data_IF_647368093633
#
_entry.id   IF_647368093633
#
_cell.length_a   1.000
_cell.length_b   1.000
_cell.length_c   1.000
_cell.angle_alpha   90.00
_cell.angle_beta   90.00
_cell.angle_gamma   90.00
#
_symmetry.space_group_name_H-M   'P 1'
#
loop_
_entity.id
_entity.type
_entity.pdbx_description
1 polymer ?
#
# COMPACT_ATOMS: atom_id res chain seq x y z
N UNK A 1 -3.93 7.59 38.98
CA UNK A 1 -3.29 6.64 38.81
C UNK A 1 -1.97 6.57 39.91
N UNK A 2 -1.34 5.45 39.64
CA UNK A 2 -0.31 5.51 40.42
C UNK A 2 0.71 4.70 40.03
N UNK A 3 2.46 5.63 39.25
CA UNK A 3 2.67 5.22 38.91
C UNK A 3 4.26 4.62 39.29
N UNK A 4 5.32 3.64 39.31
CA UNK A 4 6.22 3.62 39.42
C UNK A 4 7.10 2.99 38.24
N UNK A 5 8.60 3.27 38.47
CA UNK A 5 9.65 3.47 36.97
C UNK A 5 10.51 2.29 37.63
N UNK A 6 10.89 0.60 36.59
CA UNK A 6 12.15 0.38 36.72
C UNK A 6 13.16 0.04 35.39
N UNK A 7 14.31 0.89 35.50
CA UNK A 7 15.06 0.21 34.10
C UNK A 7 15.76 -1.05 34.67
N UNK A 8 15.32 -1.90 33.56
CA UNK A 8 15.51 -3.02 33.00
C UNK A 8 17.20 -3.15 32.40
N UNK A 9 17.95 -4.60 32.49
CA UNK A 9 19.25 -4.55 32.29
C UNK A 9 19.50 -4.45 30.76
N UNK A 10 18.16 -4.19 29.66
CA UNK A 10 17.96 -4.56 28.05
C UNK A 10 17.58 -3.23 27.52
N UNK A 11 17.83 -1.92 28.93
CA UNK A 11 17.43 -0.74 28.19
C UNK A 11 15.73 -0.32 28.29
N UNK A 12 15.31 -1.50 28.48
CA UNK A 12 13.86 -1.19 28.27
C UNK A 12 13.19 -0.66 29.70
N UNK A 13 11.98 0.16 30.14
CA UNK A 13 11.69 0.88 31.26
C UNK A 13 10.64 -0.27 31.41
N UNK A 14 10.18 -0.88 32.66
CA UNK A 14 9.17 -1.39 32.98
C UNK A 14 8.25 -0.18 33.89
N UNK A 15 7.05 0.40 33.76
CA UNK A 15 6.36 0.98 34.26
C UNK A 15 5.30 0.02 35.24
N UNK A 16 5.17 -0.16 36.49
CA UNK A 16 4.26 -0.73 37.50
C UNK A 16 3.43 0.21 37.51
N UNK A 17 1.93 0.03 37.39
CA UNK A 17 1.03 1.12 37.19
C UNK A 17 -0.36 1.04 38.17
N UNK A 18 -0.79 1.37 38.90
CA UNK A 18 -2.30 1.33 39.44
C UNK A 18 -3.38 1.98 39.19
N UNK A 19 -4.05 2.01 38.61
CA UNK A 19 -5.41 2.84 38.23
C UNK A 19 -6.34 2.46 39.06
N UNK A 20 -6.72 3.88 39.73
CA UNK A 20 -8.02 3.84 40.57
C UNK A 20 -9.05 3.17 40.29
N UNK A 21 -10.44 3.17 40.86
CA UNK A 21 -11.64 2.67 40.37
C UNK A 21 -12.38 3.22 39.53
N UNK A 22 -12.46 4.53 40.02
CA UNK A 22 -12.29 6.04 38.86
C UNK A 22 -12.16 5.53 37.29
N UNK A 23 -10.69 5.51 37.46
CA UNK A 23 -9.92 5.39 36.44
C UNK A 23 -10.45 4.22 35.17
N UNK A 24 -10.49 3.32 36.42
CA UNK A 24 -11.34 1.98 35.50
C UNK A 24 -12.34 2.25 34.91
N UNK A 25 -13.11 2.50 35.90
CA UNK A 25 -14.61 2.96 35.35
C UNK A 25 -14.73 3.73 33.89
N UNK A 26 -13.73 5.03 34.05
CA UNK A 26 -13.51 5.90 32.51
C UNK A 26 -13.44 5.15 31.42
N UNK A 27 -11.70 4.02 31.67
CA UNK A 27 -11.43 3.40 30.78
C UNK A 27 -12.62 2.10 30.20
N UNK A 28 -13.68 1.57 30.81
CA UNK A 28 -14.57 1.11 30.26
C UNK A 28 -15.82 1.91 29.40
N UNK A 29 -15.84 2.98 30.01
CA UNK A 29 -16.98 3.57 29.51
C UNK A 29 -16.31 4.20 28.21
N UNK A 30 -14.98 4.11 27.98
CA UNK A 30 -14.52 4.96 26.88
C UNK A 30 -14.59 3.54 25.62
N UNK A 31 -13.87 2.32 25.86
CA UNK A 31 -13.97 1.18 26.10
C UNK A 31 -14.89 0.91 24.84
N UNK A 32 -16.31 1.03 25.99
CA UNK A 32 -17.66 0.56 25.28
C UNK A 32 -17.97 1.19 23.99
N UNK A 33 -17.84 2.48 24.17
CA UNK A 33 -17.60 3.50 22.45
C UNK A 33 -17.09 2.95 21.26
N UNK A 34 -15.90 2.53 22.06
CA UNK A 34 -14.90 2.11 20.72
C UNK A 34 -15.38 0.64 20.65
N UNK A 35 -15.34 -0.35 21.82
CA UNK A 35 -15.82 -1.41 21.01
C UNK A 35 -17.15 -1.19 20.11
N UNK A 36 -18.29 -0.50 19.95
CA UNK A 36 -19.67 0.07 19.61
C UNK A 36 -19.13 0.53 18.01
N UNK A 37 -18.17 1.29 18.41
CA UNK A 37 -17.74 2.02 16.62
C UNK A 37 -16.82 0.77 15.91
N UNK A 38 -16.26 0.21 17.03
CA UNK A 38 -15.44 -0.88 15.84
C UNK A 38 -16.04 -2.06 14.98
N UNK A 39 -17.31 -2.29 15.69
CA UNK A 39 -18.23 -2.98 15.53
C UNK A 39 -19.29 -2.30 14.66
N UNK A 40 -19.83 -1.62 13.74
CA UNK A 40 -20.51 -0.38 13.58
C UNK A 40 -21.57 -0.17 14.32
N UNK A 41 -22.02 -0.51 15.47
CA UNK A 41 -23.06 -0.04 16.16
C UNK A 41 -23.08 1.33 16.12
N UNK A 42 -24.01 1.78 15.80
CA UNK A 42 -24.95 3.34 16.66
C UNK A 42 -24.82 3.34 17.54
N UNK A 43 -24.56 4.02 18.54
CA UNK A 43 -25.26 4.09 19.38
C UNK A 43 -26.42 5.32 19.71
N UNK A 44 -27.53 5.19 19.72
CA UNK A 44 -28.65 6.31 19.87
C UNK A 44 -28.82 7.27 20.85
N UNK A 45 -29.22 8.45 20.61
CA UNK A 45 -29.05 9.23 22.02
C UNK A 45 -30.58 8.71 23.22
N UNK A 46 -29.65 8.86 24.54
CA UNK A 46 -30.25 8.46 25.62
C UNK A 46 -29.93 6.48 25.51
N UNK A 47 -29.56 6.14 25.10
CA UNK A 47 -29.09 4.69 24.84
C UNK A 47 -27.74 4.73 25.68
N UNK A 48 -27.40 3.80 26.04
CA UNK A 48 -25.43 3.01 26.74
C UNK A 48 -25.25 2.15 25.78
N UNK A 49 -24.01 2.20 25.53
CA UNK A 49 -23.27 1.47 24.39
C UNK A 49 -23.86 0.14 24.91
N UNK A 50 -23.64 -0.60 25.97
CA UNK A 50 -24.12 -1.91 26.69
C UNK A 50 -25.59 -1.91 26.02
N UNK A 51 -26.31 -1.36 26.14
CA UNK A 51 -27.67 -1.44 25.61
C UNK A 51 -27.67 -1.87 24.12
N UNK A 52 -27.26 -0.99 23.33
CA UNK A 52 -27.00 -0.64 21.85
C UNK A 52 -26.35 -2.22 21.68
N UNK A 53 -25.16 -2.53 21.98
CA UNK A 53 -24.24 -4.23 21.87
C UNK A 53 -25.65 -5.32 22.41
N UNK A 54 -26.37 -4.80 23.06
CA UNK A 54 -26.92 -6.22 23.37
C UNK A 54 -28.08 -6.24 22.74
N UNK A 55 -28.53 -5.16 22.42
CA UNK A 55 -29.74 -5.31 20.98
C UNK A 55 -29.50 -5.71 19.71
N UNK A 56 -28.12 -5.34 19.67
CA UNK A 56 -27.70 -5.40 18.15
C UNK A 56 -26.88 -6.49 18.27
N UNK A 57 -26.08 -6.82 19.08
CA UNK A 57 -25.11 -7.88 18.81
C UNK A 57 -25.14 -9.12 19.74
N UNK A 58 -26.42 -8.62 20.58
CA UNK A 58 -26.69 -10.15 21.85
C UNK A 58 -25.31 -10.01 22.73
N UNK A 59 -24.71 -9.01 22.63
CA UNK A 59 -23.60 -9.25 23.88
C UNK A 59 -24.28 -8.75 25.38
N UNK A 60 -24.44 -9.72 25.63
CA UNK A 60 -25.12 -8.86 27.29
C UNK A 60 -24.03 -8.42 28.61
N UNK A 61 -22.51 -8.73 28.53
CA UNK A 61 -21.50 -8.12 28.97
C UNK A 61 -20.44 -7.59 28.52
N UNK A 62 -20.44 -6.43 27.96
CA UNK A 62 -19.94 -5.96 27.28
C UNK A 62 -18.23 -5.01 27.74
N UNK A 63 -18.70 -5.30 29.26
CA UNK A 63 -17.06 -5.42 29.90
C UNK A 63 -15.96 -6.16 29.56
N UNK A 64 -16.49 -7.59 29.60
CA UNK A 64 -16.03 -8.70 29.41
C UNK A 64 -15.15 -8.69 27.93
N UNK A 65 -15.78 -8.32 27.03
CA UNK A 65 -15.89 -8.53 25.49
C UNK A 65 -14.52 -6.96 25.09
N UNK A 66 -14.71 -6.07 26.14
CA UNK A 66 -14.04 -4.45 26.26
C UNK A 66 -12.84 -4.78 26.91
N UNK A 67 -12.36 -5.49 27.36
CA UNK A 67 -11.52 -5.34 28.66
C UNK A 67 -9.63 -4.72 27.83
N UNK A 68 -9.60 -5.58 27.04
CA UNK A 68 -8.48 -4.57 25.95
C UNK A 68 -8.56 -3.53 25.73
N UNK A 69 -9.77 -2.72 25.32
CA UNK A 69 -9.52 -1.70 24.79
C UNK A 69 -9.58 -0.68 26.19
N UNK A 70 -10.23 -1.21 27.44
CA UNK A 70 -10.07 -0.56 28.59
C UNK A 70 -8.79 -0.24 29.07
N UNK A 71 -7.72 -1.58 28.76
CA UNK A 71 -6.44 -1.39 28.73
C UNK A 71 -5.88 -0.58 28.60
N UNK A 72 -6.35 -0.51 26.68
CA UNK A 72 -5.15 0.33 25.77
C UNK A 72 -5.48 1.76 26.45
N UNK A 73 -6.46 2.05 26.83
CA UNK A 73 -6.97 3.38 27.21
C UNK A 73 -5.89 3.95 28.33
N UNK A 74 -5.60 3.20 29.00
CA UNK A 74 -5.02 3.23 30.61
C UNK A 74 -3.82 3.17 29.79
N UNK A 75 -3.15 2.73 29.19
CA UNK A 75 -1.60 2.65 29.20
C UNK A 75 -1.26 3.98 28.64
N UNK A 76 -1.43 4.91 27.72
CA UNK A 76 -0.95 6.51 27.69
C UNK A 76 -1.05 7.26 28.81
N UNK A 77 -1.80 6.93 30.03
CA UNK A 77 -1.47 7.69 30.91
C UNK A 77 -0.19 7.03 32.23
N UNK A 78 -0.65 5.85 31.45
CA UNK A 78 0.73 5.47 32.90
C UNK A 78 2.02 5.99 32.04
N UNK A 79 2.26 6.23 31.21
CA UNK A 79 3.68 6.56 30.27
C UNK A 79 3.72 7.84 30.38
N UNK A 80 2.41 8.96 30.40
CA UNK A 80 2.62 10.35 30.63
C UNK A 80 2.81 10.61 32.15
N UNK A 81 2.26 10.25 32.77
CA UNK A 81 2.80 10.50 34.20
C UNK A 81 4.18 10.16 34.61
N UNK A 82 4.99 9.32 34.17
CA UNK A 82 6.52 9.60 34.08
C UNK A 82 7.28 10.67 32.91
N UNK A 83 6.76 11.30 31.95
CA UNK A 83 6.77 12.17 30.70
C UNK A 83 7.89 11.15 30.01
N UNK A 84 7.55 10.05 29.69
CA UNK A 84 8.21 9.29 28.92
C UNK A 84 8.16 9.41 27.32
N UNK A 85 9.12 9.53 26.59
CA UNK A 85 8.63 9.44 25.19
C UNK A 85 9.00 7.77 24.71
N UNK A 86 8.16 7.23 24.49
CA UNK A 86 8.21 6.27 24.13
C UNK A 86 8.91 5.70 22.23
N UNK A 87 10.05 5.08 22.12
CA UNK A 87 10.16 4.54 20.09
C UNK A 87 9.15 3.94 19.95
N UNK A 88 8.10 3.01 20.75
CA UNK A 88 7.11 2.30 20.01
C UNK A 88 5.91 2.14 20.93
N UNK A 89 4.82 1.66 20.67
CA UNK A 89 3.85 1.49 21.13
C UNK A 89 3.71 0.78 22.19
N UNK A 90 3.54 1.52 23.40
CA UNK A 90 4.02 0.29 24.99
C UNK A 90 3.06 -0.99 24.74
N UNK A 91 4.03 -1.66 25.27
CA UNK A 91 3.21 -2.95 25.28
C UNK A 91 2.77 -2.86 27.17
N UNK A 92 1.61 -3.52 27.25
CA UNK A 92 1.06 -4.06 28.58
C UNK A 92 1.16 -5.51 28.63
N UNK A 93 1.67 -5.91 29.69
CA UNK A 93 1.45 -7.00 31.01
C UNK A 93 1.02 -6.70 31.51
N UNK A 94 -0.11 -8.11 31.61
CA UNK A 94 -1.63 -8.18 32.33
C UNK A 94 -1.44 -9.49 33.09
N UNK A 95 -1.10 -9.76 34.81
CA UNK A 95 -0.74 -10.39 35.20
C UNK A 95 -2.69 -10.83 35.66
N UNK A 96 -3.67 -10.45 35.70
CA UNK A 96 -4.88 -10.34 36.29
C UNK A 96 -6.20 -9.07 35.49
N UNK A 97 -7.35 -10.11 35.07
CA UNK A 97 -8.36 -9.31 34.07
C UNK A 97 -8.69 -8.11 35.00
N UNK A 98 -8.69 -7.02 34.21
CA UNK A 98 -9.59 -5.77 34.71
C UNK A 98 -10.72 -5.76 35.07
N UNK A 99 -11.33 -5.13 35.89
CA UNK A 99 -12.82 -5.66 36.53
C UNK A 99 -13.17 -3.94 36.89
N UNK A 100 -14.03 -3.45 36.57
CA UNK A 100 -15.39 -2.50 37.18
C UNK A 100 -15.28 -2.51 38.39
N UNK A 101 -14.72 -1.35 38.83
CA UNK A 101 -14.88 -1.30 40.54
C UNK A 101 -13.66 -1.64 41.29
N UNK A 102 -12.65 -1.99 40.70
CA UNK A 102 -11.39 -2.82 41.71
C UNK A 102 -10.50 -1.74 41.23
N UNK A 103 -9.24 -1.74 41.94
CA UNK A 103 -8.25 -0.85 41.45
C UNK A 103 -7.42 -2.28 40.17
N UNK A 104 -7.26 -1.39 39.75
CA UNK A 104 -6.48 -2.55 38.31
C UNK A 104 -4.72 -1.84 38.60
N UNK A 105 -3.90 -3.41 38.77
CA UNK A 105 -2.45 -3.20 39.05
C UNK A 105 -2.38 -3.70 37.54
N UNK A 106 -1.01 -3.17 36.82
CA UNK A 106 -0.69 -3.67 35.81
C UNK A 106 0.40 -3.24 35.22
N UNK A 107 1.54 -3.97 34.70
CA UNK A 107 2.82 -3.22 34.51
C UNK A 107 2.82 -2.71 32.39
N UNK A 108 3.21 -2.25 32.97
CA UNK A 108 3.63 -1.77 30.76
C UNK A 108 5.38 -1.74 30.76
N UNK A 109 5.62 -2.30 29.71
CA UNK A 109 7.05 -1.91 29.20
C UNK A 109 7.00 -1.09 27.97
N UNK A 110 8.11 -0.07 28.02
CA UNK A 110 8.51 0.94 27.41
C UNK A 110 9.76 0.74 27.01
N UNK A 111 9.94 1.30 25.52
CA UNK A 111 11.27 1.43 25.00
C UNK A 111 11.17 2.51 24.92
N UNK A 112 12.40 3.29 25.35
CA UNK A 112 12.04 4.59 25.74
C UNK A 112 13.22 5.12 23.99
N UNK A 113 12.33 6.22 23.55
CA UNK A 113 13.83 6.82 22.77
C UNK A 113 14.87 6.42 22.26
N UNK A 114 16.26 6.79 21.67
CA UNK A 114 17.38 6.59 22.02
C UNK A 114 17.68 8.23 22.46
N UNK A 115 18.80 8.32 22.85
CA UNK A 115 19.25 9.93 23.04
C UNK A 115 20.14 10.10 21.72
N UNK A 116 19.92 10.86 20.99
CA UNK A 116 20.51 11.95 19.79
C UNK A 116 20.37 13.19 19.39
N UNK A 117 21.66 13.27 18.38
CA UNK A 117 21.66 14.85 18.28
C UNK A 117 22.16 14.97 16.84
N UNK A 118 22.21 15.93 16.31
CA UNK A 118 23.53 15.90 14.84
C UNK A 118 24.71 16.86 15.39
N UNK A 119 25.56 16.46 14.55
CA UNK A 119 26.79 16.94 14.57
C UNK A 119 27.43 18.61 14.08
N UNK A 120 25.79 19.08 13.78
CA UNK A 120 25.34 20.34 13.23
C UNK A 120 24.10 20.64 12.72
N UNK A 121 23.20 21.97 13.09
CA UNK A 121 21.88 22.17 12.93
C UNK A 121 22.13 23.20 11.93
N UNK A 122 23.65 23.61 10.90
CA UNK A 122 23.38 24.38 10.03
C UNK A 122 22.53 24.18 9.18
N UNK A 123 22.00 24.99 8.13
CA UNK A 123 21.42 24.72 7.07
C UNK A 123 22.04 24.12 6.22
N UNK A 124 20.98 23.05 5.52
CA UNK A 124 21.45 22.39 4.27
C UNK A 124 22.05 22.53 3.23
N UNK A 125 22.77 22.48 2.82
CA UNK A 125 23.27 22.23 1.29
C UNK A 125 23.36 21.18 0.19
N UNK A 126 22.14 21.36 -0.84
CA UNK A 126 21.94 20.85 -1.57
C UNK A 126 22.29 20.85 -3.14
N UNK A 127 22.68 20.03 -3.63
CA UNK A 127 22.49 20.23 -5.28
C UNK A 127 22.33 19.12 -5.61
N UNK A 128 20.87 19.78 -6.54
CA UNK A 128 19.62 19.30 -7.32
C UNK A 128 19.62 19.64 -8.93
N UNK A 129 19.35 18.88 -9.55
CA UNK A 129 19.86 19.32 -11.11
C UNK A 129 18.38 19.92 -11.35
N UNK A 130 18.56 21.13 -12.21
CA UNK A 130 17.48 21.99 -13.00
C UNK A 130 15.95 21.23 -13.48
N UNK A 131 15.10 21.49 -12.65
CA UNK A 131 13.98 21.52 -13.41
C UNK A 131 12.94 21.64 -14.91
N UNK A 132 13.36 21.27 -16.11
CA UNK A 132 13.18 20.97 -16.91
C UNK A 132 12.18 20.17 -17.39
N UNK A 133 11.05 20.96 -18.27
CA UNK A 133 10.10 20.08 -18.31
C UNK A 133 9.93 19.82 -19.77
N UNK A 134 9.86 18.50 -20.59
CA UNK A 134 9.75 18.38 -21.44
C UNK A 134 8.78 18.18 -22.46
N UNK A 135 8.10 18.96 -23.40
CA UNK A 135 6.74 19.00 -23.62
C UNK A 135 6.70 17.85 -24.60
N UNK A 136 7.04 17.15 -25.17
CA UNK A 136 6.96 15.92 -25.75
C UNK A 136 6.46 14.71 -24.91
N UNK A 137 6.56 14.74 -24.02
CA UNK A 137 5.83 14.53 -22.43
C UNK A 137 4.00 14.72 -23.24
N UNK A 138 4.01 15.96 -22.87
CA UNK A 138 2.76 16.03 -23.58
C UNK A 138 2.37 15.43 -24.47
N UNK A 139 2.88 15.87 -25.87
CA UNK A 139 2.69 14.72 -27.07
C UNK A 139 2.31 13.52 -26.91
N UNK A 140 2.96 12.21 -26.30
CA UNK A 140 3.03 11.34 -25.80
C UNK A 140 1.86 10.78 -24.91
N UNK A 141 1.18 11.57 -24.05
CA UNK A 141 0.10 11.33 -22.84
C UNK A 141 -0.96 11.62 -24.19
N UNK A 142 -1.35 12.74 -24.95
CA UNK A 142 -2.38 12.51 -25.91
C UNK A 142 -2.36 11.72 -27.07
N UNK A 143 -1.39 10.99 -27.12
CA UNK A 143 -1.22 9.50 -28.28
C UNK A 143 -1.49 8.56 -27.27
N UNK A 144 -1.15 8.22 -26.13
CA UNK A 144 -1.86 7.13 -25.29
C UNK A 144 -3.01 7.55 -25.41
N UNK A 145 -3.47 8.75 -24.75
CA UNK A 145 -5.22 9.10 -25.05
C UNK A 145 -5.66 8.20 -25.90
N UNK A 146 -5.48 8.94 -27.37
CA UNK A 146 -6.05 8.31 -28.40
C UNK A 146 -6.38 7.26 -28.95
N UNK A 147 -4.69 6.47 -28.00
CA UNK A 147 -4.42 4.79 -28.19
C UNK A 147 -5.68 4.01 -27.44
N UNK A 148 -6.18 4.83 -26.61
CA UNK A 148 -7.01 4.18 -25.77
C UNK A 148 -8.48 4.30 -26.42
N UNK A 149 -9.06 4.79 -27.23
CA UNK A 149 -9.60 5.37 -27.93
C UNK A 149 -9.77 4.63 -29.52
N UNK A 150 -9.07 3.46 -29.76
CA UNK A 150 -8.34 2.61 -30.78
C UNK A 150 -9.44 1.80 -31.15
N UNK A 151 -10.13 2.08 -32.32
CA UNK A 151 -10.60 0.86 -32.78
C UNK A 151 -9.96 -0.58 -33.65
N UNK A 152 -11.02 -1.42 -34.00
CA UNK A 152 -10.55 -2.76 -34.32
C UNK A 152 -11.17 -2.68 -35.62
N UNK A 153 -11.35 -2.69 -37.30
CA UNK A 153 -11.67 -3.17 -37.98
C UNK A 153 -11.46 -4.05 -38.86
N UNK A 154 -11.93 -4.65 -39.18
CA UNK A 154 -11.77 -5.63 -40.20
C UNK A 154 -11.13 -5.51 -41.72
N UNK A 155 -9.52 -5.69 -41.77
CA UNK A 155 -9.06 -5.64 -42.51
C UNK A 155 -8.67 -6.36 -43.74
N UNK A 156 -8.16 -6.30 -44.98
CA UNK A 156 -7.46 -7.37 -46.00
C UNK A 156 -6.99 -8.22 -45.66
N UNK A 157 -6.77 -9.31 -45.53
CA UNK A 157 -6.05 -10.80 -45.62
C UNK A 157 -4.81 -10.27 -45.27
N UNK A 158 -4.06 -10.35 -44.22
CA UNK A 158 -2.44 -10.12 -44.04
C UNK A 158 -2.41 -10.78 -42.84
N UNK A 159 -0.81 -11.22 -43.06
CA UNK A 159 -0.24 -12.09 -41.54
C UNK A 159 -0.73 -11.20 -40.46
N UNK A 160 -0.56 -11.89 -39.32
CA UNK A 160 -0.80 -10.87 -38.26
C UNK A 160 0.78 -10.75 -37.74
N UNK A 161 0.74 -9.30 -37.71
CA UNK A 161 2.23 -9.00 -36.44
C UNK A 161 2.04 -9.20 -34.96
N UNK A 162 2.85 -8.61 -34.72
CA UNK A 162 3.00 -8.79 -32.90
C UNK A 162 2.47 -7.44 -32.25
N UNK A 163 1.85 -6.40 -32.90
CA UNK A 163 0.98 -5.48 -32.67
C UNK A 163 -0.61 -5.61 -33.13
N UNK A 164 -0.74 -6.55 -33.91
CA UNK A 164 -2.21 -6.58 -34.49
C UNK A 164 -3.04 -7.19 -33.79
N UNK A 165 -4.28 -7.01 -34.31
CA UNK A 165 -5.72 -7.70 -33.92
C UNK A 165 -6.00 -9.20 -34.74
N UNK A 166 -6.86 -9.83 -34.20
CA UNK A 166 -8.03 -10.69 -34.85
C UNK A 166 -9.30 -11.08 -33.97
N UNK A 167 -10.46 -10.93 -34.69
CA UNK A 167 -11.38 -11.83 -34.18
C UNK A 167 -11.04 -13.34 -34.27
N UNK A 168 -10.97 -14.23 -33.34
CA UNK A 168 -10.31 -15.23 -33.05
C UNK A 168 -11.68 -16.43 -32.29
N UNK A 169 -11.63 -17.45 -32.38
CA UNK A 169 -12.40 -18.78 -32.09
C UNK A 169 -10.88 -19.44 -31.09
N UNK A 170 -11.41 -19.36 -30.14
CA UNK A 170 -10.30 -20.29 -28.99
C UNK A 170 -10.91 -21.25 -28.40
N UNK A 171 -10.72 -22.81 -28.70
CA UNK A 171 -11.28 -23.75 -27.90
C UNK A 171 -9.72 -24.58 -27.37
N UNK A 172 -9.94 -24.62 -25.47
CA UNK A 172 -8.68 -24.71 -24.66
C UNK A 172 -9.29 -25.94 -23.67
N UNK A 173 -8.53 -26.87 -23.62
CA UNK A 173 -9.05 -28.05 -22.98
C UNK A 173 -7.48 -28.63 -22.09
N UNK A 174 -7.48 -29.49 -20.53
CA UNK A 174 -6.20 -29.76 -20.21
C UNK A 174 -6.40 -31.13 -19.91
N UNK A 175 -6.09 -32.22 -19.85
CA UNK A 175 -5.67 -33.16 -19.81
C UNK A 175 -6.88 -33.83 -20.47
N UNK A 176 -7.60 -32.99 -21.51
CA UNK A 176 -8.86 -33.93 -22.35
C UNK A 176 -10.42 -33.28 -21.82
N UNK A 177 -10.28 -32.25 -21.04
CA UNK A 177 -11.54 -31.44 -19.90
C UNK A 177 -11.58 -30.31 -20.86
N UNK A 178 -12.25 -30.24 -21.56
CA UNK A 178 -12.55 -28.03 -21.65
C UNK A 178 -12.97 -27.01 -20.98
N UNK A 179 -11.88 -26.12 -21.15
CA UNK A 179 -11.98 -24.85 -20.13
C UNK A 179 -12.85 -23.86 -20.53
N UNK A 180 -14.04 -24.30 -20.28
CA UNK A 180 -15.21 -23.16 -21.02
C UNK A 180 -14.78 -21.79 -20.50
N UNK A 181 -14.45 -21.13 -19.13
CA UNK A 181 -13.87 -19.87 -19.19
C UNK A 181 -12.52 -19.55 -20.19
N UNK A 182 -12.12 -20.00 -21.00
CA UNK A 182 -10.97 -19.81 -21.79
C UNK A 182 -11.29 -20.15 -22.83
N UNK A 183 -12.60 -20.73 -23.20
CA UNK A 183 -13.37 -21.10 -24.47
C UNK A 183 -13.82 -19.90 -25.25
N UNK A 184 -14.03 -19.35 -26.47
CA UNK A 184 -14.63 -18.10 -27.28
C UNK A 184 -15.01 -18.68 -28.67
N UNK A 185 -16.30 -18.13 -28.96
CA UNK A 185 -16.56 -18.88 -30.35
C UNK A 185 -16.22 -17.42 -31.85
N UNK A 186 -15.69 -16.34 -30.85
CA UNK A 186 -15.71 -15.38 -31.66
C UNK A 186 -14.95 -13.84 -30.81
N UNK A 187 -14.08 -13.76 -29.97
CA UNK A 187 -13.55 -12.86 -29.49
C UNK A 187 -12.50 -12.11 -30.28
N UNK A 188 -12.07 -10.46 -30.33
CA UNK A 188 -11.10 -9.55 -30.70
C UNK A 188 -9.67 -9.90 -29.47
N UNK A 189 -9.03 -10.20 -29.86
CA UNK A 189 -7.64 -10.42 -29.41
C UNK A 189 -6.62 -10.00 -30.00
N UNK A 190 -5.51 -8.96 -29.24
CA UNK A 190 -4.64 -8.14 -29.31
C UNK A 190 -3.67 -8.65 -29.26
N UNK A 191 -2.56 -8.73 -30.08
CA UNK A 191 -0.96 -9.21 -29.58
C UNK A 191 -0.67 -8.20 -29.15
N UNK A 192 0.74 -8.35 -28.11
CA UNK A 192 1.18 -7.42 -27.08
C UNK A 192 0.42 -7.02 -26.20
N UNK A 193 -0.77 -7.05 -25.67
CA UNK A 193 -0.98 -6.72 -24.37
C UNK A 193 -0.99 -7.67 -23.35
N UNK A 194 -0.08 -8.84 -23.41
CA UNK A 194 0.09 -9.56 -22.30
C UNK A 194 -1.22 -10.73 -21.44
N UNK A 195 -2.24 -10.71 -22.34
CA UNK A 195 -3.75 -11.26 -21.76
C UNK A 195 -3.26 -12.38 -21.68
N UNK A 196 -2.53 -13.01 -22.94
CA UNK A 196 -2.22 -14.27 -22.68
C UNK A 196 -0.38 -14.76 -22.63
N UNK A 197 0.15 -16.17 -22.28
CA UNK A 197 1.57 -15.80 -22.77
C UNK A 197 2.47 -15.54 -23.75
N UNK A 198 3.38 -15.44 -23.65
CA UNK A 198 4.29 -15.35 -25.38
C UNK A 198 4.31 -16.22 -25.93
N UNK A 199 3.97 -17.37 -25.46
CA UNK A 199 4.13 -18.75 -26.52
C UNK A 199 2.98 -18.74 -26.99
N UNK A 200 1.56 -18.58 -26.73
CA UNK A 200 0.20 -18.52 -27.35
C UNK A 200 0.34 -17.32 -28.57
N UNK A 201 0.97 -16.28 -28.18
CA UNK A 201 1.07 -15.13 -28.85
C UNK A 201 2.03 -15.23 -30.57
N UNK A 202 2.79 -15.66 -29.85
CA UNK A 202 4.05 -16.64 -31.17
C UNK A 202 3.67 -17.79 -31.73
N UNK A 203 2.63 -18.44 -31.64
CA UNK A 203 1.77 -19.24 -32.14
C UNK A 203 0.72 -18.47 -33.25
N UNK A 204 0.04 -17.08 -32.74
CA UNK A 204 -0.57 -16.24 -33.71
C UNK A 204 -0.10 -15.55 -34.89
N UNK A 205 1.34 -15.12 -34.61
CA UNK A 205 2.15 -14.22 -35.16
C UNK A 205 2.22 -14.90 -37.20
N UNK A 206 1.82 -14.49 -37.83
CA UNK A 206 1.88 -14.86 -38.84
C UNK A 206 0.73 -15.63 -39.65
N UNK A 207 -0.64 -15.76 -38.70
CA UNK A 207 -1.55 -16.43 -39.05
C UNK A 207 -2.82 -15.31 -39.71
N UNK A 208 -2.91 -15.78 -40.85
CA UNK A 208 -4.50 -15.23 -41.85
C UNK A 208 -5.79 -15.43 -41.73
N UNK A 209 -6.50 -14.94 -42.05
CA UNK A 209 -8.18 -14.94 -41.89
C UNK A 209 -8.42 -16.67 -42.58
N UNK A 210 -9.09 -17.41 -41.83
CA UNK A 210 -9.24 -18.52 -41.95
C UNK A 210 -8.67 -19.69 -41.78
N UNK A 211 -7.28 -19.43 -40.91
CA UNK A 211 -6.15 -20.52 -40.46
C UNK A 211 -6.83 -20.96 -38.82
N UNK A 212 -6.37 -21.97 -38.88
CA UNK A 212 -6.54 -22.75 -37.92
C UNK A 212 -5.08 -23.68 -37.35
N UNK A 213 -4.45 -23.32 -35.97
CA UNK A 213 -3.68 -23.78 -35.36
C UNK A 213 -4.09 -24.78 -33.90
N UNK A 214 -3.18 -25.59 -33.89
CA UNK A 214 -3.37 -26.50 -33.02
C UNK A 214 -2.00 -26.64 -31.93
N UNK A 215 -2.03 -25.97 -30.96
CA UNK A 215 -0.77 -26.42 -30.02
C UNK A 215 -1.16 -26.48 -28.47
N UNK A 216 0.30 -26.37 -27.77
CA UNK A 216 -0.06 -26.45 -26.31
C UNK A 216 1.08 -25.63 -25.63
N UNK A 217 0.76 -24.94 -24.53
CA UNK A 217 1.44 -23.96 -23.89
C UNK A 217 1.11 -24.16 -22.14
N UNK A 218 1.95 -23.70 -21.32
CA UNK A 218 2.17 -23.34 -20.05
C UNK A 218 1.40 -22.08 -19.70
N UNK A 219 0.61 -22.24 -18.56
CA UNK A 219 0.06 -20.76 -18.01
C UNK A 219 1.51 -20.53 -17.06
N UNK A 220 1.28 -19.06 -16.90
CA UNK A 220 2.81 -18.21 -16.28
C UNK A 220 2.30 -18.74 -14.39
N UNK A 221 2.69 -19.53 -13.73
CA UNK A 221 2.54 -19.28 -12.21
C UNK A 221 2.25 -21.08 -12.13
N UNK A 222 1.71 -22.00 -12.82
CA UNK A 222 0.97 -22.57 -12.70
C UNK A 222 1.88 -23.88 -11.97
N UNK A 223 1.81 -24.65 -10.93
CA UNK A 223 2.25 -25.50 -10.58
C UNK A 223 3.29 -26.56 -11.10
N UNK A 224 4.62 -26.91 -10.80
CA UNK A 224 5.13 -28.04 -10.89
C UNK A 224 4.36 -29.06 -11.25
N UNK A 225 4.41 -29.93 -12.67
CA UNK A 225 3.65 -31.14 -13.10
C UNK A 225 2.42 -30.65 -13.34
N UNK A 226 1.69 -30.01 -13.30
CA UNK A 226 0.24 -29.53 -14.42
C UNK A 226 0.76 -30.02 -15.74
N UNK A 227 -0.40 -30.10 -16.42
CA UNK A 227 -0.67 -30.59 -17.95
C UNK A 227 -0.68 -29.51 -18.75
N UNK A 228 0.00 -29.22 -19.71
CA UNK A 228 0.03 -28.04 -20.86
C UNK A 228 -1.34 -28.06 -21.02
N UNK A 229 -1.60 -26.93 -21.30
CA UNK A 229 -3.12 -26.16 -21.94
C UNK A 229 -3.08 -26.43 -23.42
N UNK A 230 -3.82 -27.80 -24.02
CA UNK A 230 -3.90 -27.79 -25.45
C UNK A 230 -4.78 -26.56 -25.64
N UNK A 231 -4.59 -26.19 -26.99
CA UNK A 231 -5.19 -24.89 -27.97
C UNK A 231 -5.56 -25.17 -28.57
N UNK A 232 -6.87 -25.19 -29.71
CA UNK A 232 -6.74 -24.89 -30.75
C UNK A 232 -7.58 -23.46 -30.83
N UNK A 233 -6.55 -22.74 -31.47
CA UNK A 233 -7.29 -21.61 -32.30
C UNK A 233 -7.57 -21.39 -33.49
N UNK A 234 -8.82 -20.53 -33.98
CA UNK A 234 -9.12 -20.39 -35.51
C UNK A 234 -8.96 -18.66 -35.82
N UNK A 235 -8.60 -17.91 -36.78
CA UNK A 235 -8.24 -17.15 -36.68
C UNK A 235 -9.99 -16.57 -37.78
N UNK A 236 -10.80 -15.45 -37.19
CA UNK A 236 -12.17 -15.86 -37.92
C UNK A 236 -11.86 -14.44 -38.95
N UNK A 237 -11.03 -13.12 -38.10
CA UNK A 237 -10.88 -12.39 -39.04
C UNK A 237 -9.80 -11.54 -38.73
N UNK A 238 -9.15 -11.24 -39.39
CA UNK A 238 -7.96 -10.22 -38.98
C UNK A 238 -8.40 -8.40 -39.26
N UNK A 239 -7.72 -7.64 -37.93
CA UNK A 239 -8.32 -6.62 -37.80
C UNK A 239 -7.38 -5.51 -37.42
N UNK A 240 -7.17 -4.58 -37.99
CA UNK A 240 -5.99 -3.35 -37.87
C UNK A 240 -6.35 -2.62 -37.29
N UNK A 241 -5.93 -1.91 -36.05
CA UNK A 241 -5.86 -0.85 -35.08
C UNK A 241 -5.87 0.33 -36.24
N UNK A 242 -6.87 0.90 -35.21
CA UNK A 242 -7.03 2.32 -36.37
C UNK A 242 -7.11 3.67 -34.85
N UNK A 243 -6.42 3.99 -34.68
CA UNK A 243 -5.91 5.02 -33.52
C UNK A 243 -6.88 6.25 -33.97
N UNK A 244 -8.07 6.71 -33.73
CA UNK A 244 -8.46 8.35 -33.97
C UNK A 244 -7.33 9.64 -33.96
N UNK A 245 -7.69 10.33 -35.02
CA UNK A 245 -7.18 11.74 -34.77
C UNK A 245 -7.73 12.60 -33.63
N UNK A 246 -7.29 13.23 -33.02
CA UNK A 246 -7.53 14.21 -31.52
C UNK A 246 -7.53 15.33 -32.14
N UNK A 247 -8.82 15.49 -33.12
CA UNK A 247 -9.39 16.56 -33.78
C UNK A 247 -10.50 17.18 -32.87
N UNK A 248 -11.02 18.26 -33.24
CA UNK A 248 -12.28 18.86 -32.70
C UNK A 248 -13.47 17.71 -32.60
N UNK A 249 -13.87 17.04 -33.62
CA UNK A 249 -14.84 16.09 -33.48
C UNK A 249 -14.52 14.56 -32.19
N UNK A 250 -13.53 14.26 -32.04
CA UNK A 250 -13.23 13.40 -31.23
C UNK A 250 -12.98 14.16 -29.94
N UNK A 251 -12.65 15.22 -30.00
CA UNK A 251 -12.69 16.25 -28.26
C UNK A 251 -14.55 16.53 -28.21
N UNK A 252 -15.50 16.82 -29.15
CA UNK A 252 -16.71 16.81 -28.94
C UNK A 252 -17.45 14.96 -28.79
N UNK A 253 -16.95 14.74 -29.40
CA UNK A 253 -17.48 13.25 -28.99
C UNK A 253 -16.88 12.60 -27.40
N UNK A 254 -15.57 12.37 -26.92
CA UNK A 254 -15.08 11.74 -26.33
C UNK A 254 -14.91 12.69 -24.80
N UNK A 255 -14.22 14.01 -24.87
CA UNK A 255 -14.04 15.01 -24.12
C UNK A 255 -15.07 16.20 -23.89
N UNK A 256 -16.36 15.44 -23.87
CA UNK A 256 -16.71 17.03 -23.60
C UNK A 256 -16.70 18.22 -22.34
N UNK A 257 -15.52 18.19 -21.44
CA UNK A 257 -14.62 18.65 -20.81
C UNK A 257 -13.98 19.95 -21.16
N UNK A 258 -13.00 19.42 -22.46
CA UNK A 258 -12.39 20.34 -23.16
C UNK A 258 -13.70 21.10 -24.41
N UNK A 259 -12.41 21.90 -24.59
CA UNK A 259 -13.29 23.00 -25.87
C UNK A 259 -12.81 22.44 -26.94
N UNK A 260 -11.55 22.32 -26.95
CA UNK A 260 -10.39 22.33 -28.25
C UNK A 260 -9.51 21.78 -28.05
N UNK A 261 -8.48 21.10 -28.88
CA UNK A 261 -7.44 20.46 -29.05
C UNK A 261 -6.39 20.95 -28.10
N UNK A 262 -6.27 22.83 -28.47
CA UNK A 262 -5.47 23.42 -27.25
C UNK A 262 -5.59 23.47 -25.93
N UNK A 263 -7.24 23.84 -25.68
CA UNK A 263 -7.19 23.44 -24.16
C UNK A 263 -7.13 22.27 -23.33
N UNK A 264 -6.65 20.91 -24.34
CA UNK A 264 -6.68 19.68 -24.33
C UNK A 264 -5.38 19.80 -23.55
N UNK A 265 -4.70 20.22 -24.61
CA UNK A 265 -2.83 20.10 -24.35
C UNK A 265 -2.44 21.10 -23.40
N UNK A 266 -3.32 22.17 -22.66
CA UNK A 266 -3.11 23.00 -21.97
C UNK A 266 -3.11 22.18 -20.69
N UNK A 267 -4.40 21.96 -20.26
CA UNK A 267 -4.67 20.74 -19.16
C UNK A 267 -3.74 19.37 -19.38
N UNK A 268 -3.43 18.95 -19.87
CA UNK A 268 -2.42 17.87 -19.80
C UNK A 268 -1.37 18.09 -19.12
N UNK A 269 -0.69 19.19 -20.28
CA UNK A 269 0.88 19.93 -19.97
C UNK A 269 0.58 20.83 -18.34
N UNK A 270 -0.25 21.26 -17.93
CA UNK A 270 -0.75 21.42 -16.45
C UNK A 270 -0.40 20.85 -15.28
N UNK A 271 -1.14 19.41 -15.63
CA UNK A 271 -0.98 18.33 -14.97
C UNK A 271 0.04 17.26 -14.77
N UNK A 272 1.04 17.57 -15.64
CA UNK A 272 2.46 16.91 -15.97
C UNK A 272 3.10 17.96 -15.29
N UNK A 273 3.33 19.09 -15.61
CA UNK A 273 4.03 19.71 -14.94
C UNK A 273 4.14 19.60 -13.44
N UNK A 274 2.06 19.39 -12.99
CA UNK A 274 2.20 19.68 -11.63
C UNK A 274 2.81 18.36 -10.80
N UNK A 275 2.79 17.23 -11.31
CA UNK A 275 3.20 16.02 -11.11
C UNK A 275 4.96 15.68 -11.02
N UNK A 276 5.48 16.85 -12.03
CA UNK A 276 6.66 16.42 -12.16
C UNK A 276 7.34 17.84 -10.80
N UNK A 277 6.77 18.68 -10.43
CA UNK A 277 7.02 19.94 -9.24
C UNK A 277 6.74 18.78 -8.17
N UNK A 278 5.67 18.48 -8.56
CA UNK A 278 5.65 17.62 -6.70
C UNK A 278 6.57 16.42 -6.80
N UNK A 279 7.17 15.52 -7.60
CA UNK A 279 8.32 14.87 -7.64
C UNK A 279 9.38 15.48 -7.51
N UNK A 280 9.49 16.35 -7.99
CA UNK A 280 10.54 17.37 -7.65
C UNK A 280 11.19 17.99 -6.42
N UNK A 281 10.00 18.28 -5.62
CA UNK A 281 9.52 18.87 -4.32
C UNK A 281 9.98 17.68 -3.37
N UNK A 282 9.35 16.84 -3.85
CA UNK A 282 9.88 15.03 -2.61
C UNK A 282 11.54 14.65 -2.93
N UNK A 283 12.12 14.79 -4.08
CA UNK A 283 13.03 14.61 -4.42
C UNK A 283 14.06 15.40 -3.58
N UNK A 284 13.57 16.27 -3.47
CA UNK A 284 14.52 17.70 -2.78
C UNK A 284 14.27 17.74 -1.04
N UNK A 285 13.31 16.81 -0.82
CA UNK A 285 12.90 16.66 0.70
C UNK A 285 13.74 15.38 1.33
N UNK A 286 13.78 14.32 0.09
CA UNK A 286 14.56 13.23 0.75
C UNK A 286 16.14 13.26 0.73
N UNK A 287 16.58 14.82 -0.36
CA UNK A 287 18.28 14.98 -0.59
C UNK A 287 18.49 15.62 1.07
N UNK A 288 17.36 16.56 1.57
CA UNK A 288 17.84 16.96 2.68
C UNK A 288 17.63 15.92 3.81
N UNK A 289 16.78 15.36 4.06
CA UNK A 289 16.34 14.07 5.18
C UNK A 289 17.74 13.36 5.14
N UNK A 290 18.30 12.87 3.73
CA UNK A 290 19.23 12.18 3.66
C UNK A 290 20.91 12.93 4.54
N UNK A 291 21.02 14.04 3.97
CA UNK A 291 21.69 14.96 4.47
C UNK A 291 21.78 15.25 5.87
N UNK A 292 21.12 15.53 6.37
CA UNK A 292 20.64 15.44 7.69
C UNK A 292 20.59 14.06 8.64
N UNK A 293 20.48 12.79 7.66
CA UNK A 293 20.76 11.72 8.76
C UNK A 293 22.16 11.76 8.66
N UNK A 294 23.36 11.85 7.14
CA UNK A 294 24.37 11.29 7.74
C UNK A 294 24.93 12.30 9.04
N UNK A 295 24.45 13.44 9.40
CA UNK A 295 24.73 14.32 10.54
C UNK A 295 24.23 13.67 12.17
N UNK A 296 23.35 12.53 11.98
CA UNK A 296 22.93 11.64 12.80
C UNK A 296 24.10 11.56 14.06
N UNK A 297 24.06 11.43 15.36
CA UNK A 297 25.17 11.07 16.20
C UNK A 297 24.14 10.51 17.20
N UNK A 298 24.21 9.20 17.57
CA UNK A 298 23.48 8.42 18.26
C UNK A 298 23.46 7.17 18.06
N UNK A 299 22.78 6.32 18.89
CA UNK A 299 22.72 4.67 19.59
C UNK A 299 21.70 4.28 19.26
N UNK A 300 20.90 3.70 18.30
CA UNK A 300 19.53 2.93 18.52
C UNK A 300 20.08 1.26 18.34
N UNK A 301 18.57 1.03 19.23
CA UNK A 301 19.02 -0.27 19.48
C UNK A 301 18.35 -1.06 18.50
N UNK A 302 19.15 -2.23 19.06
CA UNK A 302 18.92 -3.61 17.55
C UNK A 302 16.93 -3.36 17.61
N UNK A 303 16.81 -4.12 18.33
CA UNK A 303 14.97 -4.08 18.68
C UNK A 303 14.40 -3.00 18.44
N UNK A 304 14.82 -1.98 18.43
CA UNK A 304 14.40 -0.57 17.37
C UNK A 304 14.06 -0.91 16.44
N UNK A 305 15.70 -1.17 15.78
CA UNK A 305 15.35 -1.43 13.88
C UNK A 305 14.72 -2.55 13.56
N UNK A 306 14.74 -4.20 14.66
CA UNK A 306 13.62 -4.97 14.60
C UNK A 306 12.27 -4.32 14.56
N UNK A 307 11.69 -4.37 15.03
CA UNK A 307 10.80 -3.97 15.57
C UNK A 307 10.02 -2.92 14.07
N UNK A 308 10.73 -1.79 13.62
CA UNK A 308 10.61 -1.22 12.69
C UNK A 308 10.51 -2.24 10.96
N UNK A 309 11.45 -3.36 11.13
CA UNK A 309 11.42 -4.02 10.04
C UNK A 309 10.35 -5.00 9.93
N UNK A 310 10.00 -5.71 11.41
CA UNK A 310 8.56 -6.03 11.23
C UNK A 310 7.32 -5.15 10.63
N UNK A 311 7.26 -4.00 11.38
CA UNK A 311 6.18 -2.96 10.47
C UNK A 311 5.93 -3.06 9.36
N UNK A 312 7.44 -3.29 8.61
CA UNK A 312 7.66 -2.49 7.27
C UNK A 312 7.32 -3.93 6.49
N UNK A 313 7.51 -5.06 7.38
CA UNK A 313 7.03 -6.32 6.55
C UNK A 313 5.53 -6.79 6.66
N UNK A 314 4.79 -6.14 7.33
CA UNK A 314 3.16 -6.19 7.77
C UNK A 314 2.92 -5.46 6.62
N UNK A 315 3.44 -3.91 6.65
CA UNK A 315 2.67 -3.27 5.62
C UNK A 315 2.64 -3.40 4.02
N UNK A 316 4.03 -3.95 3.93
CA UNK A 316 4.00 -5.07 2.22
C UNK A 316 3.29 -6.20 2.57
N UNK A 317 2.90 -6.74 3.29
CA UNK A 317 2.26 -7.96 3.61
C UNK A 317 0.22 -7.28 3.23
N UNK A 318 0.22 -6.70 4.01
CA UNK A 318 -0.73 -5.47 3.55
C UNK A 318 -1.14 -5.45 2.40
N UNK A 319 -0.25 -4.60 1.93
CA UNK A 319 -0.22 -4.06 0.54
C UNK A 319 -0.49 -5.02 -0.45
N UNK A 320 0.18 -6.43 -0.90
CA UNK A 320 0.21 -7.63 -1.78
C UNK A 320 -1.03 -7.98 -1.10
N UNK A 321 -1.50 -8.21 -0.80
CA UNK A 321 -2.70 -8.69 0.20
C UNK A 321 -4.25 -7.73 -0.30
N UNK A 322 -4.10 -6.60 -0.62
CA UNK A 322 -4.93 -5.98 -1.33
C UNK A 322 -5.22 -5.90 -2.78
N UNK A 323 -3.78 -6.04 -3.12
CA UNK A 323 -3.36 -6.61 -4.78
C UNK A 323 -3.70 -8.07 -4.89
N UNK A 324 -3.81 -8.51 -4.02
CA UNK A 324 -4.01 -10.42 -4.71
C UNK A 324 -3.22 -10.80 -5.34
N UNK A 325 -1.94 -10.20 -4.67
CA UNK A 325 -0.79 -10.88 -5.02
C UNK A 325 -0.21 -11.57 -3.91
N UNK A 326 0.22 -13.04 -4.21
CA UNK A 326 1.06 -13.95 -3.00
C UNK A 326 2.25 -13.27 -2.48
N UNK A 327 2.54 -13.28 -1.16
CA UNK A 327 3.69 -12.74 -0.48
C UNK A 327 4.55 -13.54 -0.82
N UNK A 328 4.65 -14.82 -0.95
CA UNK A 328 6.01 -15.76 -1.23
C UNK A 328 6.57 -15.74 -2.49
N UNK A 329 5.21 -15.26 -3.50
CA UNK A 329 6.20 -15.45 -4.90
C UNK A 329 6.75 -13.78 -5.11
N UNK A 330 6.10 -12.75 -4.33
CA UNK A 330 6.71 -11.59 -4.06
C UNK A 330 8.09 -11.53 -3.65
N UNK A 331 7.85 -12.39 -2.31
CA UNK A 331 9.62 -12.47 -1.53
C UNK A 331 10.77 -13.10 -2.97
N UNK A 332 10.20 -14.22 -3.42
CA UNK A 332 11.24 -15.13 -4.21
C UNK A 332 11.60 -14.18 -5.66
N UNK A 333 10.67 -12.82 -5.90
CA UNK A 333 11.04 -12.08 -7.17
C UNK A 333 11.62 -11.19 -6.57
N UNK A 334 12.08 -11.38 -5.30
CA UNK A 334 12.89 -10.11 -4.88
C UNK A 334 14.58 -11.02 -4.04
N UNK A 335 14.93 -11.85 -4.59
CA UNK A 335 16.06 -12.78 -4.65
C UNK A 335 15.74 -13.73 -2.84
N UNK A 336 14.62 -13.70 -2.11
CA UNK A 336 14.24 -14.91 -1.34
C UNK A 336 14.26 -13.86 0.08
N UNK A 337 13.94 -15.05 1.16
CA UNK A 337 13.80 -14.27 2.74
C UNK A 337 15.11 -13.77 2.59
N UNK A 338 16.07 -14.21 2.66
CA UNK A 338 17.35 -13.78 3.13
C UNK A 338 17.59 -12.45 2.86
N UNK A 339 17.72 -12.19 0.95
CA UNK A 339 17.94 -10.78 0.47
C UNK A 339 16.51 -9.81 1.05
N UNK A 340 15.84 -10.19 0.80
CA UNK A 340 14.39 -9.34 0.82
C UNK A 340 14.67 -8.86 2.79
N UNK A 341 14.72 -9.88 3.87
CA UNK A 341 14.88 -9.59 4.72
C UNK A 341 16.30 -8.47 5.15
N UNK A 342 17.26 -8.73 4.72
CA UNK A 342 18.32 -7.77 4.39
C UNK A 342 17.93 -6.32 3.98
N UNK A 343 17.46 -6.14 2.76
CA UNK A 343 17.07 -5.05 2.39
C UNK A 343 15.72 -4.61 2.96
N UNK A 344 14.53 -4.74 4.42
CA UNK A 344 14.04 -4.13 4.99
C UNK A 344 14.91 -3.58 5.93
N UNK A 345 15.49 -4.26 6.38
CA UNK A 345 16.40 -4.11 7.61
C UNK A 345 17.43 -2.84 7.05
N UNK A 346 17.69 -2.69 5.95
CA UNK A 346 18.46 -1.20 5.38
C UNK A 346 17.29 -0.54 5.44
N UNK A 347 16.04 -0.63 5.27
CA UNK A 347 14.96 0.84 4.69
C UNK A 347 14.79 1.01 6.27
N UNK A 348 14.44 -0.02 7.23
CA UNK A 348 14.23 0.42 8.51
C UNK A 348 15.36 1.10 9.45
N UNK A 349 16.61 0.68 8.88
CA UNK A 349 17.50 1.45 9.42
C UNK A 349 17.75 3.38 8.74
N UNK A 350 17.72 3.02 7.46
CA UNK A 350 17.57 4.55 7.05
C UNK A 350 16.05 5.88 7.92
N UNK A 351 15.25 4.81 7.64
CA UNK A 351 14.01 5.43 7.76
C UNK A 351 13.70 5.91 9.50
N UNK A 352 14.63 5.17 10.22
CA UNK A 352 14.77 5.45 11.25
C UNK A 352 15.71 6.48 12.04
N UNK A 353 16.86 6.64 11.15
CA UNK A 353 17.76 7.64 11.23
C UNK A 353 17.29 8.95 10.83
N UNK A 354 16.49 9.16 9.68
CA UNK A 354 16.15 9.83 9.22
C UNK A 354 14.87 10.46 10.18
N UNK A 355 14.06 9.80 10.60
CA UNK A 355 12.99 10.22 11.38
C UNK A 355 13.65 10.96 12.50
N UNK A 356 14.66 10.41 13.65
CA UNK A 356 15.48 10.76 14.32
C UNK A 356 15.84 12.47 14.16
N UNK A 357 16.66 12.21 12.89
CA UNK A 357 17.25 13.46 12.48
C UNK A 357 16.33 14.65 12.17
N UNK A 358 15.36 14.47 11.64
CA UNK A 358 14.56 15.20 11.23
C UNK A 358 13.66 15.88 12.77
N UNK A 359 13.44 14.82 13.75
CA UNK A 359 12.95 15.20 15.17
C UNK A 359 13.93 15.76 16.05
N UNK A 360 15.08 16.05 16.15
CA UNK A 360 16.50 16.44 16.37
C UNK A 360 16.81 18.14 15.85
N UNK A 361 16.04 18.22 14.75
CA UNK A 361 15.79 19.52 14.09
C UNK A 361 15.01 20.22 14.75
N UNK A 362 13.44 19.74 14.52
CA UNK A 362 12.27 20.38 15.23
C UNK A 362 12.49 20.52 16.90
N UNK A 363 13.11 19.41 17.60
CA UNK A 363 13.77 19.98 18.95
C UNK A 363 14.08 21.18 18.66
N UNK A 364 15.34 21.09 18.21
CA UNK A 364 16.70 22.67 18.14
C UNK A 364 15.89 23.71 17.52
N UNK A 365 15.17 23.95 16.59
CA UNK A 365 14.16 24.97 16.16
C UNK A 365 13.00 25.22 16.74
N UNK A 366 12.67 24.27 17.83
CA UNK A 366 11.37 24.71 18.57
C UNK A 366 10.36 24.73 18.19
N UNK A 367 9.84 23.97 16.78
CA UNK A 367 9.07 24.14 16.22
C UNK A 367 7.90 23.23 17.01
N UNK A 368 6.47 23.72 16.95
CA UNK A 368 5.32 23.68 17.08
C UNK A 368 4.33 22.91 15.73
N UNK A 369 3.37 22.42 16.17
CA UNK A 369 2.15 21.47 15.57
C UNK A 369 1.11 22.19 15.91
N UNK A 370 0.40 22.48 15.54
CA UNK A 370 -1.01 22.75 15.28
C UNK A 370 -1.95 22.19 14.57
N UNK A 371 -3.04 22.53 15.01
CA UNK A 371 -4.12 21.40 14.47
C UNK A 371 -4.15 21.36 12.69
N UNK A 372 -3.77 22.00 12.52
CA UNK A 372 -3.81 22.30 10.63
C UNK A 372 -2.92 21.42 10.50
N UNK A 373 -1.62 21.04 11.11
CA UNK A 373 -0.19 20.50 10.44
C UNK A 373 -0.78 19.07 10.42
#
# INVERSE_FOLDING_TARGET
>A
MKVTEKKLEDGLIELTAAAATAEVAQAFNVAHYSFCASMGVEVPQGQTPAQAAEEKLGIKDLDSVSQQMAIDYLVPFAVDKRNLCPAFPPTPIIDQPIKRGQVFEFKVQVTPKPDYELTSYEPVSITVPPLNFDESLVDQQIQQLAESFATYEKCDAKPLDASGAAKIALEVSQGGKRLDNLCTDGRTYILGMGLMPDEFEKNLIGMTEGDVKEFAFDMPGAPEGEAPLDCKVTVLECQEKHVPEVDQAFIEKNMPMARDVESLRQVVSERLQAEQRAQYQEMQLTMVADELSRRFQGTISDEVYESMRDTLMQNVRGSLAQQGIPFEQFVEAQGGDQQFGMMLMIQARQMLVQGYALDAVFRHEKMTLDDED
#
